data_IF_728069705555
#
_entry.id   IF_728069705555
#
_cell.length_a   1.000
_cell.length_b   1.000
_cell.length_c   1.000
_cell.angle_alpha   90.00
_cell.angle_beta   90.00
_cell.angle_gamma   90.00
#
_symmetry.space_group_name_H-M   'P 1'
#
loop_
_entity.id
_entity.type
_entity.pdbx_description
1 polymer ?
#
# COMPACT_ATOMS: atom_id res chain seq x y z
N UNK A 1 4.55 40.51 22.32
CA UNK A 1 5.31 39.86 21.47
C UNK A 1 5.84 38.08 21.62
N UNK A 2 5.67 37.70 22.93
CA UNK A 2 5.48 36.51 23.46
C UNK A 2 4.52 35.65 22.90
N UNK A 3 2.91 36.13 23.48
CA UNK A 3 1.84 35.81 23.81
C UNK A 3 1.19 35.71 21.95
N UNK A 4 1.35 36.64 21.19
CA UNK A 4 1.11 36.38 19.65
C UNK A 4 2.09 34.98 19.06
N UNK A 5 3.17 34.72 19.37
CA UNK A 5 3.79 33.29 19.22
C UNK A 5 3.60 32.15 19.67
N UNK A 6 2.92 32.37 20.94
CA UNK A 6 2.24 31.15 21.79
C UNK A 6 0.80 30.94 20.55
N UNK A 7 -0.11 31.50 20.54
CA UNK A 7 -1.01 31.76 20.02
C UNK A 7 -1.04 31.24 18.71
N UNK A 8 0.41 31.83 17.82
CA UNK A 8 0.14 31.08 16.43
C UNK A 8 0.76 29.53 16.53
N UNK A 9 1.90 29.53 17.31
CA UNK A 9 2.35 28.37 18.01
C UNK A 9 0.69 27.03 18.07
N UNK A 10 -0.20 27.32 19.23
CA UNK A 10 -0.99 26.82 19.22
C UNK A 10 -2.22 26.73 18.19
N UNK A 11 -2.44 27.22 17.21
CA UNK A 11 -3.66 26.82 16.32
C UNK A 11 -2.70 26.04 15.06
N UNK A 12 -1.47 26.25 14.58
CA UNK A 12 -0.48 25.04 14.30
C UNK A 12 -0.73 23.73 14.81
N UNK A 13 -0.45 23.75 16.07
CA UNK A 13 -1.09 22.04 16.67
C UNK A 13 -2.28 21.67 16.95
N UNK A 14 -2.95 22.28 16.48
CA UNK A 14 -4.45 22.22 16.70
C UNK A 14 -4.53 21.90 14.84
N UNK A 15 -4.15 22.41 14.40
CA UNK A 15 -4.61 21.97 12.63
C UNK A 15 -3.38 20.99 12.46
N UNK A 16 -2.51 20.56 12.90
CA UNK A 16 -1.85 19.19 13.00
C UNK A 16 -2.49 18.13 13.88
N UNK A 17 -3.33 18.48 14.87
CA UNK A 17 -3.35 17.16 15.27
C UNK A 17 -4.95 17.10 14.62
N UNK A 18 -5.87 17.88 14.17
CA UNK A 18 -7.00 17.72 13.13
C UNK A 18 -6.48 17.31 11.96
N UNK A 19 -5.10 17.20 11.19
CA UNK A 19 -4.89 16.80 10.11
C UNK A 19 -4.53 15.27 10.41
N UNK A 20 -3.85 14.91 11.32
CA UNK A 20 -3.90 13.56 11.83
C UNK A 20 -5.56 12.53 12.46
N UNK A 21 -5.90 13.62 13.57
CA UNK A 21 -7.59 12.98 13.13
C UNK A 21 -8.27 12.72 12.46
N UNK A 22 -8.02 13.10 11.31
CA UNK A 22 -9.22 13.33 9.94
C UNK A 22 -8.15 12.16 9.06
N UNK A 23 -6.86 11.86 9.27
CA UNK A 23 -6.49 10.58 8.36
C UNK A 23 -6.75 9.59 9.04
N UNK A 24 -7.03 9.38 10.47
CA UNK A 24 -7.01 8.07 11.60
C UNK A 24 -8.05 8.01 11.44
N UNK A 25 -9.57 8.86 10.89
CA UNK A 25 -10.67 8.48 11.13
C UNK A 25 -11.03 7.13 10.50
N UNK A 26 -11.67 6.41 11.04
CA UNK A 26 -12.39 5.26 10.56
C UNK A 26 -11.29 4.09 10.81
N UNK A 27 -10.15 4.27 10.77
CA UNK A 27 -9.07 3.32 11.25
C UNK A 27 -9.36 2.08 12.23
N UNK A 28 -9.19 1.08 12.60
CA UNK A 28 -8.75 0.32 13.32
C UNK A 28 -7.83 -0.09 14.13
N UNK A 29 -7.36 0.45 15.18
CA UNK A 29 -6.11 0.67 15.85
C UNK A 29 -5.13 -0.57 15.50
N UNK A 30 -5.86 -1.92 15.59
CA UNK A 30 -4.83 -3.01 15.32
C UNK A 30 -4.94 -3.51 14.05
N UNK A 31 -5.53 -2.89 13.24
CA UNK A 31 -4.98 -3.21 11.73
C UNK A 31 -3.44 -2.85 11.32
N UNK A 32 -3.23 -3.40 10.66
CA UNK A 32 -1.76 -3.43 10.37
C UNK A 32 -1.74 -2.62 9.03
N UNK A 33 -2.68 -2.24 8.31
CA UNK A 33 -2.81 -1.60 7.20
C UNK A 33 -2.86 -0.24 7.57
N UNK A 34 -3.52 0.10 8.35
CA UNK A 34 -4.02 1.17 9.33
C UNK A 34 -2.37 1.62 9.86
N UNK A 35 -2.12 0.78 10.18
CA UNK A 35 -0.77 1.36 11.39
C UNK A 35 0.04 1.66 9.97
N UNK A 36 0.52 1.20 8.89
CA UNK A 36 1.31 1.44 7.81
C UNK A 36 0.86 3.11 7.78
N UNK A 37 -0.29 3.08 7.40
CA UNK A 37 -0.73 4.10 6.32
C UNK A 37 -0.58 5.09 7.17
N UNK A 38 -0.83 5.28 8.49
CA UNK A 38 -0.29 6.36 9.58
C UNK A 38 1.28 6.86 9.69
N UNK A 39 2.11 5.90 9.11
CA UNK A 39 3.51 6.06 8.71
C UNK A 39 3.93 6.27 7.69
N UNK A 40 3.26 6.36 6.71
CA UNK A 40 3.18 6.81 5.34
C UNK A 40 2.92 8.08 5.61
N UNK A 41 1.81 8.65 5.92
CA UNK A 41 1.33 9.57 5.97
C UNK A 41 2.51 11.07 6.46
N UNK A 42 2.74 10.34 7.97
CA UNK A 42 3.74 10.73 8.78
C UNK A 42 5.06 11.20 7.58
N UNK A 43 5.16 10.21 7.12
CA UNK A 43 6.55 10.20 6.28
C UNK A 43 6.27 11.22 5.06
N UNK A 44 5.09 11.45 4.14
CA UNK A 44 5.12 12.44 3.35
C UNK A 44 4.62 13.87 3.95
N UNK A 45 4.63 13.98 5.33
CA UNK A 45 4.21 15.25 5.82
C UNK A 45 5.70 15.65 6.04
N UNK A 46 6.27 14.85 6.61
CA UNK A 46 8.03 15.09 6.69
C UNK A 46 8.86 15.97 6.18
N UNK A 47 8.59 15.20 4.42
CA UNK A 47 9.16 15.55 3.11
C UNK A 47 8.47 16.70 2.66
N UNK A 48 7.83 16.78 3.15
CA UNK A 48 7.16 18.33 2.24
C UNK A 48 7.93 19.24 3.60
N UNK A 49 7.43 19.00 5.00
CA UNK A 49 8.44 20.27 5.27
C UNK A 49 9.80 20.15 5.25
N UNK A 50 10.47 19.41 5.33
CA UNK A 50 11.92 19.32 4.94
C UNK A 50 12.29 20.36 3.57
N UNK A 51 11.24 19.84 2.48
CA UNK A 51 11.35 20.47 0.96
C UNK A 51 10.87 22.02 1.00
N UNK A 52 10.00 22.01 2.11
CA UNK A 52 9.38 23.90 1.87
C UNK A 52 10.36 24.88 2.68
N UNK A 53 11.62 24.29 3.58
CA UNK A 53 12.25 25.03 4.61
C UNK A 53 13.68 24.73 4.45
N UNK A 54 14.30 25.52 4.06
CA UNK A 54 15.88 25.76 3.62
C UNK A 54 16.79 25.57 4.89
N UNK A 55 16.16 25.84 6.16
CA UNK A 55 16.62 26.21 6.88
C UNK A 55 16.95 24.43 7.39
N UNK A 56 16.66 23.14 7.69
CA UNK A 56 17.22 21.89 7.08
C UNK A 56 18.53 21.67 6.60
N UNK A 57 19.09 22.79 6.30
CA UNK A 57 20.39 22.21 5.60
C UNK A 57 20.50 21.61 4.19
N UNK A 58 21.64 21.39 3.96
CA UNK A 58 22.05 20.96 2.13
C UNK A 58 21.48 19.50 1.91
N UNK A 59 21.57 18.61 3.35
CA UNK A 59 21.19 17.27 2.69
C UNK A 59 19.08 16.90 3.23
N UNK A 60 18.63 18.48 3.31
CA UNK A 60 16.88 18.06 3.31
C UNK A 60 16.49 17.85 2.09
N UNK A 61 16.81 18.01 1.13
CA UNK A 61 16.09 17.33 -0.55
C UNK A 61 16.27 16.02 -0.15
N UNK A 62 17.33 15.43 -0.13
CA UNK A 62 18.00 14.05 -0.14
C UNK A 62 16.91 13.54 0.53
N UNK A 63 17.02 14.38 1.95
CA UNK A 63 15.69 13.90 2.82
C UNK A 63 14.41 13.45 2.79
N UNK A 64 14.17 14.59 2.62
CA UNK A 64 12.57 14.69 1.44
C UNK A 64 12.62 13.92 0.28
N UNK A 65 13.32 13.39 -0.36
CA UNK A 65 13.25 12.54 -1.81
C UNK A 65 13.32 11.01 -0.80
N UNK A 66 14.28 10.49 0.05
CA UNK A 66 14.22 9.21 0.68
C UNK A 66 12.71 9.30 1.30
N UNK A 67 11.95 9.93 2.17
CA UNK A 67 10.93 9.91 2.80
C UNK A 67 9.62 9.66 1.81
N UNK A 68 9.84 10.41 0.18
CA UNK A 68 8.71 10.02 -0.41
C UNK A 68 9.26 8.26 -1.22
N UNK A 69 9.95 8.04 -1.64
CA UNK A 69 10.47 6.93 -1.89
C UNK A 69 9.38 5.75 -0.98
N UNK A 70 10.10 5.58 0.54
CA UNK A 70 9.92 5.19 1.05
C UNK A 70 8.49 5.29 1.60
N UNK A 71 7.82 6.24 1.65
CA UNK A 71 6.13 5.91 1.83
C UNK A 71 5.43 5.45 0.10
N UNK A 72 5.83 5.97 -0.95
CA UNK A 72 5.91 5.32 -1.75
C UNK A 72 5.68 3.67 -2.09
N UNK A 73 6.97 2.95 -1.30
CA UNK A 73 6.87 1.71 -1.17
C UNK A 73 6.04 0.77 -0.07
N UNK A 74 5.65 1.84 0.88
CA UNK A 74 4.84 1.31 1.71
C UNK A 74 3.05 1.64 1.03
N UNK A 75 3.01 2.54 0.61
CA UNK A 75 1.78 2.24 -0.39
C UNK A 75 1.41 0.91 -1.11
N UNK A 76 2.24 0.98 -1.69
CA UNK A 76 2.50 -0.40 -2.52
C UNK A 76 2.35 -1.34 -2.01
N UNK A 77 3.16 -1.41 -0.96
CA UNK A 77 3.17 -2.63 -0.16
C UNK A 77 1.58 -3.37 0.49
N UNK A 78 1.18 -1.75 1.20
CA UNK A 78 0.03 -1.98 1.82
C UNK A 78 -1.40 -2.05 1.21
N UNK A 79 -1.41 -1.71 -0.19
CA UNK A 79 -2.42 -1.96 -1.12
C UNK A 79 -2.41 -3.46 -1.88
N UNK A 80 -1.34 -4.17 -1.37
CA UNK A 80 -0.53 -5.87 -2.00
C UNK A 80 -0.37 -5.64 -3.46
N UNK A 81 -0.11 -4.58 -4.15
CA UNK A 81 0.02 -4.20 -5.32
C UNK A 81 0.75 -4.97 -6.05
N UNK A 82 1.77 -5.64 -5.79
CA UNK A 82 2.77 -6.87 -6.26
C UNK A 82 2.68 -7.88 -6.41
N UNK A 83 1.45 -8.30 -5.45
CA UNK A 83 0.36 -9.69 -4.97
C UNK A 83 -0.91 -9.46 -5.77
N UNK A 84 -1.29 -8.29 -6.17
CA UNK A 84 -2.26 -8.54 -7.20
C UNK A 84 -2.16 -8.34 -8.60
N UNK A 85 -1.24 -8.10 -9.27
CA UNK A 85 -0.35 -7.98 -10.49
C UNK A 85 -0.79 -8.90 -11.66
N UNK A 86 -0.65 -9.82 -10.77
CA UNK A 86 -0.85 -11.56 -11.92
C UNK A 86 -2.83 -11.51 -12.41
N UNK A 87 -3.09 -10.53 -11.76
CA UNK A 87 -4.66 -10.67 -11.99
C UNK A 87 -4.85 -9.82 -13.12
N UNK A 88 -3.75 -8.83 -13.57
CA UNK A 88 -4.00 -7.65 -14.59
C UNK A 88 -3.49 -8.80 -15.78
N UNK A 89 -2.30 -9.25 -15.67
CA UNK A 89 -1.98 -10.26 -16.55
C UNK A 89 -2.62 -10.59 -17.47
N UNK A 90 -3.29 -12.12 -16.36
CA UNK A 90 -4.57 -12.82 -16.69
C UNK A 90 -5.06 -12.02 -17.43
N UNK A 91 -5.97 -11.14 -16.69
CA UNK A 91 -7.15 -10.02 -17.84
C UNK A 91 -6.53 -10.05 -18.88
N UNK A 92 -5.39 -9.20 -19.07
CA UNK A 92 -4.77 -9.01 -20.41
C UNK A 92 -4.79 -9.93 -21.54
N UNK A 93 -4.58 -11.75 -21.11
CA UNK A 93 -4.05 -12.55 -21.51
C UNK A 93 -5.35 -13.48 -22.36
N UNK A 94 -5.87 -13.83 -20.77
CA UNK A 94 -7.15 -14.56 -21.23
C UNK A 94 -8.54 -14.01 -21.26
N UNK A 95 -8.74 -12.59 -21.29
CA UNK A 95 -10.13 -11.84 -20.31
C UNK A 95 -10.43 -11.82 -19.05
N UNK A 96 -11.85 -11.69 -18.75
CA UNK A 96 -12.10 -11.77 -17.24
C UNK A 96 -12.40 -13.23 -16.98
N UNK A 97 -12.06 -13.19 -15.61
CA UNK A 97 -12.40 -14.80 -14.89
C UNK A 97 -13.93 -14.41 -14.17
N UNK A 98 -14.42 -15.87 -14.19
CA UNK A 98 -15.74 -15.56 -13.57
C UNK A 98 -15.75 -16.70 -13.14
N UNK A 99 -16.36 -16.81 -11.55
CA UNK A 99 -16.12 -17.71 -10.59
C UNK A 99 -17.99 -18.32 -10.85
N UNK A 100 -17.57 -20.30 -11.20
CA UNK A 100 -18.14 -20.63 -11.24
C UNK A 100 -18.92 -21.22 -10.08
N UNK A 101 -20.47 -21.28 -9.57
CA UNK A 101 -20.74 -21.38 -8.62
C UNK A 101 -22.13 -22.33 -8.89
N UNK A 102 -22.31 -23.69 -7.65
CA UNK A 102 -23.72 -24.56 -7.69
C UNK A 102 -24.30 -24.24 -6.97
N UNK A 103 -25.49 -24.06 -7.34
CA UNK A 103 -26.50 -23.66 -5.26
C UNK A 103 -26.61 -25.10 -5.11
N UNK A 104 -26.56 -24.98 -3.59
CA UNK A 104 -26.89 -26.63 -2.72
C UNK A 104 -28.34 -25.98 -2.33
N UNK A 105 -28.63 -27.25 -1.91
CA UNK A 105 -30.34 -27.40 -1.19
C UNK A 105 -30.42 -26.62 -0.31
N UNK A 106 -29.53 -25.84 0.69
CA UNK A 106 -29.60 -25.55 1.60
C UNK A 106 -29.44 -24.05 1.73
N UNK A 107 -29.86 -23.23 0.37
CA UNK A 107 -29.47 -21.87 -0.07
C UNK A 107 -28.18 -21.26 -0.15
N UNK A 108 -27.25 -22.31 0.02
CA UNK A 108 -25.64 -21.84 -0.04
C UNK A 108 -25.03 -21.95 -1.54
N UNK A 109 -23.93 -21.78 -2.06
CA UNK A 109 -23.34 -21.80 -2.84
C UNK A 109 -21.91 -22.41 -3.16
N UNK A 110 -21.84 -23.78 -3.63
CA UNK A 110 -20.48 -24.17 -3.68
C UNK A 110 -20.19 -23.62 -4.87
N UNK A 111 -18.52 -23.48 -4.84
CA UNK A 111 -17.60 -23.01 -5.37
C UNK A 111 -16.95 -24.34 -6.43
N UNK A 112 -17.37 -24.65 -8.03
CA UNK A 112 -17.37 -25.59 -8.68
C UNK A 112 -15.72 -25.25 -9.28
N UNK A 113 -15.77 -23.82 -9.91
CA UNK A 113 -14.80 -23.69 -10.90
C UNK A 113 -14.41 -21.87 -11.29
N UNK A 114 -12.97 -21.79 -11.64
CA UNK A 114 -12.88 -20.56 -12.21
C UNK A 114 -12.93 -20.38 -13.99
N UNK A 115 -13.09 -19.56 -14.64
CA UNK A 115 -13.65 -19.87 -16.23
C UNK A 115 -13.19 -18.96 -16.70
N UNK A 116 -12.60 -18.73 -17.45
CA UNK A 116 -11.94 -17.43 -18.20
C UNK A 116 -12.24 -17.48 -19.67
N UNK A 117 -12.69 -15.89 -19.95
CA UNK A 117 -13.35 -15.82 -21.19
C UNK A 117 -13.07 -16.29 -22.14
N UNK A 118 -11.87 -15.95 -22.42
CA UNK A 118 -11.47 -16.41 -23.88
C UNK A 118 -10.66 -18.31 -23.81
N UNK A 119 -11.12 -18.66 -22.80
CA UNK A 119 -10.80 -20.25 -22.29
C UNK A 119 -12.21 -21.02 -23.78
N UNK A 120 -11.51 -21.91 -24.61
CA UNK A 120 -12.40 -22.57 -26.03
C UNK A 120 -12.64 -23.78 -25.33
N UNK A 121 -12.18 -24.58 -24.40
CA UNK A 121 -12.50 -25.65 -23.61
C UNK A 121 -12.08 -25.73 -22.18
N UNK A 122 -12.73 -26.82 -21.58
CA UNK A 122 -12.23 -27.22 -20.03
C UNK A 122 -10.68 -27.68 -20.04
N UNK A 123 -10.21 -28.40 -21.15
CA UNK A 123 -8.95 -28.47 -21.14
C UNK A 123 -7.80 -27.50 -21.18
N UNK A 124 -8.15 -26.24 -22.20
CA UNK A 124 -7.68 -24.76 -22.14
C UNK A 124 -7.72 -24.32 -20.82
N UNK A 125 -9.02 -24.32 -19.69
CA UNK A 125 -9.49 -23.50 -18.85
C UNK A 125 -8.54 -24.36 -18.13
N UNK A 126 -8.14 -25.39 -17.76
CA UNK A 126 -7.05 -25.76 -16.84
C UNK A 126 -6.03 -25.66 -17.01
N UNK A 127 -5.69 -25.30 -18.07
CA UNK A 127 -4.16 -24.93 -18.41
C UNK A 127 -3.84 -23.50 -18.18
N UNK A 128 -4.67 -22.88 -18.44
CA UNK A 128 -5.31 -21.46 -17.88
C UNK A 128 -4.70 -21.32 -16.07
N UNK A 129 -5.57 -22.01 -15.55
CA UNK A 129 -5.68 -22.13 -14.06
C UNK A 129 -4.22 -22.77 -13.53
N UNK A 130 -3.35 -23.29 -14.26
CA UNK A 130 -2.06 -23.97 -14.16
C UNK A 130 -1.03 -22.89 -13.66
N UNK A 131 -1.25 -21.60 -15.10
CA UNK A 131 -0.43 -20.11 -15.27
C UNK A 131 -0.74 -19.84 -14.63
N UNK A 132 -1.98 -19.46 -14.26
CA UNK A 132 -2.55 -18.82 -12.87
C UNK A 132 -2.04 -18.79 -11.87
N UNK A 133 -1.80 -20.26 -11.14
CA UNK A 133 -1.37 -20.38 -9.85
C UNK A 133 0.37 -20.42 -10.12
N UNK A 134 0.89 -20.38 -11.35
CA UNK A 134 2.12 -20.15 -11.23
C UNK A 134 2.56 -18.36 -11.10
N UNK A 135 1.82 -17.73 -11.86
CA UNK A 135 1.98 -16.27 -12.01
C UNK A 135 1.72 -15.73 -10.30
N UNK A 136 0.64 -16.40 -9.68
CA UNK A 136 0.28 -15.69 -8.48
C UNK A 136 1.57 -16.61 -7.45
N UNK A 137 2.27 -17.11 -7.39
CA UNK A 137 3.20 -17.54 -6.61
C UNK A 137 4.37 -16.64 -6.91
N UNK A 138 4.48 -16.44 -7.90
CA UNK A 138 5.72 -15.18 -8.55
C UNK A 138 5.40 -13.82 -8.27
N UNK A 139 3.82 -13.81 -7.99
CA UNK A 139 3.68 -12.57 -7.56
C UNK A 139 3.58 -12.26 -6.03
N UNK A 140 3.53 -12.97 -5.32
CA UNK A 140 3.74 -13.50 -4.07
C UNK A 140 5.18 -12.74 -3.51
N UNK A 141 5.53 -13.98 -4.01
CA UNK A 141 7.42 -13.79 -4.18
C UNK A 141 8.32 -11.85 -4.05
N UNK A 142 7.58 -11.63 -5.26
CA UNK A 142 7.37 -10.18 -5.25
C UNK A 142 7.15 -9.22 -4.19
N UNK A 143 5.90 -9.72 -3.52
CA UNK A 143 5.14 -8.98 -2.99
C UNK A 143 6.33 -9.15 -1.30
N UNK A 144 6.83 -9.84 -1.12
CA UNK A 144 7.46 -10.64 0.48
C UNK A 144 8.79 -9.76 -0.26
N UNK A 145 9.39 -9.83 -1.13
CA UNK A 145 10.74 -9.42 -1.72
C UNK A 145 10.47 -7.37 -1.24
N UNK A 146 9.48 -6.89 -1.35
CA UNK A 146 8.52 -6.11 -1.33
C UNK A 146 9.11 -5.26 -0.21
N UNK A 147 7.84 -6.18 0.46
CA UNK A 147 8.50 -5.97 2.32
C UNK A 147 9.41 -6.16 2.81
N UNK A 148 10.33 -6.82 2.61
CA UNK A 148 11.45 -6.99 3.39
C UNK A 148 12.28 -5.88 2.48
N UNK A 149 12.01 -5.74 1.52
CA UNK A 149 12.89 -4.48 1.13
C UNK A 149 12.80 -3.18 1.57
N UNK A 150 11.31 -2.27 2.22
CA UNK A 150 10.71 -1.66 2.91
C UNK A 150 11.42 -1.71 4.04
N UNK A 151 11.28 -2.76 4.90
CA UNK A 151 11.55 -2.91 6.43
C UNK A 151 12.92 -2.66 6.42
N UNK A 152 13.51 -3.23 5.41
CA UNK A 152 15.33 -2.84 5.49
C UNK A 152 15.62 -1.37 5.09
N UNK A 153 14.81 -0.62 4.19
CA UNK A 153 14.96 1.41 3.58
C UNK A 153 14.80 1.67 5.33
N UNK A 154 13.15 1.36 5.50
CA UNK A 154 12.86 2.18 6.77
C UNK A 154 14.06 2.15 8.16
N UNK A 155 14.83 0.85 8.63
CA UNK A 155 15.69 0.62 9.44
C UNK A 155 16.47 1.55 8.97
N UNK A 156 17.51 1.63 7.63
CA UNK A 156 18.52 2.38 7.54
C UNK A 156 18.37 3.81 7.45
N UNK A 157 17.06 4.48 7.62
CA UNK A 157 16.61 5.82 7.31
C UNK A 157 16.09 6.47 8.51
N UNK A 158 15.77 5.26 9.38
CA UNK A 158 14.75 5.92 10.37
C UNK A 158 15.58 6.54 11.57
N UNK A 159 16.20 6.82 11.47
CA UNK A 159 17.66 7.94 12.46
C UNK A 159 17.77 9.22 11.90
N UNK A 160 17.62 9.21 10.58
CA UNK A 160 18.00 10.49 9.74
C UNK A 160 16.19 10.98 9.21
N UNK A 161 15.29 10.51 9.70
CA UNK A 161 14.07 10.88 9.66
C UNK A 161 13.71 12.53 10.18
N UNK A 162 14.56 12.23 11.52
CA UNK A 162 14.31 13.06 13.29
C UNK A 162 15.13 14.40 13.00
N UNK A 163 16.76 13.90 12.65
CA UNK A 163 17.75 14.69 12.86
C UNK A 163 17.34 15.88 11.60
#
# INVERSE_FOLDING_TARGET
>A
MKIWIEIKWFFRQCKRSFDYAKHSWGGYDWDYSYSIGMFQYSLERLADKLNSNAAYGINAKNRASRCRMIAKLMKLVNEDYYALKHHDILERMYGKCEMVTKKLDNDSYELVDWRWEKAVDDKHNNEINEVSRELMKWSNEKQKRAEVLLWKLVAHNIKYFWD
#
